data_IF_281363236049
#
_entry.id   IF_281363236049
#
_cell.length_a   1.000
_cell.length_b   1.000
_cell.length_c   1.000
_cell.angle_alpha   90.00
_cell.angle_beta   90.00
_cell.angle_gamma   90.00
#
_symmetry.space_group_name_H-M   'P 1'
#
loop_
_entity.id
_entity.type
_entity.pdbx_description
1 polymer ?
#
# COMPACT_ATOMS: atom_id res chain seq x y z
N UNK A 1 -2.90 -4.04 7.02
CA UNK A 1 -2.03 -4.69 6.21
C UNK A 1 -0.58 -3.47 6.32
N UNK A 2 0.69 -3.53 6.28
CA UNK A 2 0.94 -2.23 6.16
C UNK A 2 2.78 -2.68 5.22
N UNK A 3 3.23 -1.79 4.95
CA UNK A 3 4.46 -1.40 4.39
C UNK A 3 5.43 -1.07 4.68
N UNK A 4 6.62 -1.55 5.47
CA UNK A 4 7.82 -0.44 5.44
C UNK A 4 9.25 -0.72 5.13
N UNK A 5 9.55 0.14 4.61
CA UNK A 5 11.16 0.87 3.75
C UNK A 5 11.81 1.84 4.61
N UNK A 6 12.98 1.11 4.23
CA UNK A 6 14.14 2.24 5.08
C UNK A 6 14.50 3.00 3.77
N UNK A 7 14.90 4.68 4.09
CA UNK A 7 15.23 5.21 3.25
C UNK A 7 16.91 4.34 2.44
N UNK A 8 17.45 4.22 3.72
CA UNK A 8 18.92 3.39 2.71
C UNK A 8 18.98 2.78 2.07
N UNK A 9 17.76 2.04 1.34
CA UNK A 9 17.90 0.74 1.12
C UNK A 9 16.66 1.34 -0.75
N UNK A 10 16.43 2.58 -0.60
CA UNK A 10 15.97 2.85 -1.54
C UNK A 10 17.60 3.25 -2.58
N UNK A 11 18.09 2.81 -3.85
CA UNK A 11 19.01 3.41 -4.73
C UNK A 11 19.03 5.36 -4.58
N UNK A 12 20.16 5.34 -4.35
CA UNK A 12 20.07 7.02 -4.43
C UNK A 12 19.46 7.97 -5.80
N UNK A 13 19.31 7.51 -6.83
CA UNK A 13 19.01 8.42 -7.75
C UNK A 13 16.91 8.18 -7.36
N UNK A 14 16.66 7.07 -7.39
CA UNK A 14 15.37 7.01 -6.59
C UNK A 14 14.24 7.44 -5.10
N UNK A 15 15.76 8.21 -4.60
CA UNK A 15 15.14 8.79 -3.47
C UNK A 15 14.70 10.38 -3.34
N UNK A 16 15.33 10.93 -4.76
CA UNK A 16 14.53 11.87 -5.21
C UNK A 16 13.26 12.25 -5.82
N UNK A 17 12.51 10.74 -6.41
CA UNK A 17 11.86 10.34 -7.54
C UNK A 17 10.70 9.89 -6.72
N UNK A 18 10.10 10.56 -5.63
CA UNK A 18 9.20 10.53 -4.55
C UNK A 18 7.60 9.49 -5.31
N UNK A 19 7.72 10.24 -5.77
CA UNK A 19 6.32 9.96 -7.11
C UNK A 19 6.32 8.13 -7.50
N UNK A 20 7.26 7.71 -8.04
CA UNK A 20 8.08 6.47 -8.75
C UNK A 20 8.01 5.54 -7.13
N UNK A 21 8.58 5.93 -6.54
CA UNK A 21 8.82 5.10 -5.46
C UNK A 21 7.56 5.56 -4.63
N UNK A 22 6.31 6.12 -4.40
CA UNK A 22 5.18 6.03 -3.79
C UNK A 22 4.52 5.13 -4.56
N UNK A 23 4.25 5.36 -6.24
CA UNK A 23 3.20 4.07 -7.04
C UNK A 23 3.95 2.56 -7.19
N UNK A 24 5.11 2.62 -6.65
CA UNK A 24 6.13 1.17 -6.65
C UNK A 24 5.66 0.69 -5.24
N UNK A 25 5.65 1.09 -4.20
CA UNK A 25 5.12 0.63 -2.54
C UNK A 25 3.76 0.46 -2.57
N UNK A 26 2.84 1.08 -3.00
CA UNK A 26 1.53 0.90 -2.89
C UNK A 26 1.08 0.04 -4.09
N UNK A 27 1.31 0.06 -5.20
CA UNK A 27 1.04 -1.33 -5.71
C UNK A 27 1.52 -2.57 -5.78
N UNK A 28 2.65 -2.65 -5.13
CA UNK A 28 3.33 -3.69 -4.30
C UNK A 28 2.92 -4.32 -3.28
N UNK A 29 1.90 -3.07 -2.41
CA UNK A 29 0.96 -3.25 -1.30
C UNK A 29 -0.50 -4.09 -1.54
N UNK A 30 -0.57 -4.00 -2.54
CA UNK A 30 -2.19 -3.98 -3.32
C UNK A 30 -2.12 -5.39 -3.99
N UNK A 31 -1.16 -5.30 -4.52
CA UNK A 31 -0.84 -6.89 -5.06
C UNK A 31 -0.62 -8.06 -4.04
N UNK A 32 0.00 -7.71 -3.17
CA UNK A 32 0.03 -8.64 -2.28
C UNK A 32 -1.26 -9.04 -1.26
N UNK A 33 -2.05 -7.83 -1.18
CA UNK A 33 -3.52 -7.93 -0.48
C UNK A 33 -4.48 -9.12 -1.58
N UNK A 34 -4.38 -8.62 -2.71
CA UNK A 34 -5.32 -9.12 -3.59
C UNK A 34 -4.65 -10.93 -3.63
N UNK A 35 -3.62 -11.17 -3.50
CA UNK A 35 -3.07 -12.43 -3.96
C UNK A 35 -3.56 -12.72 -2.32
N UNK A 36 -3.02 -12.52 -1.14
CA UNK A 36 -3.37 -13.05 -0.04
C UNK A 36 -4.93 -13.64 0.00
N UNK A 37 -5.64 -12.65 0.03
CA UNK A 37 -6.87 -12.56 0.16
C UNK A 37 -8.15 -13.26 -1.01
N UNK A 38 -7.01 -13.72 -2.06
CA UNK A 38 -8.05 -14.49 -2.72
C UNK A 38 -8.83 -14.22 -3.64
N UNK A 39 -8.99 -13.21 -3.87
CA UNK A 39 -10.51 -12.05 -4.34
C UNK A 39 -11.22 -12.75 -5.45
N UNK A 40 -12.25 -13.26 -5.37
CA UNK A 40 -13.34 -13.58 -6.60
C UNK A 40 -14.15 -13.17 -7.76
N UNK A 41 -14.35 -11.83 -7.31
CA UNK A 41 -14.49 -10.65 -7.88
C UNK A 41 -13.39 -9.84 -7.95
N UNK A 42 -14.53 -8.75 -8.61
CA UNK A 42 -13.56 -7.27 -8.57
C UNK A 42 -13.32 -6.83 -7.70
N UNK A 43 -12.39 -5.77 -7.73
CA UNK A 43 -11.80 -5.43 -6.31
C UNK A 43 -11.73 -3.95 -6.62
N UNK A 44 -12.39 -3.28 -5.97
CA UNK A 44 -12.40 -1.54 -5.53
C UNK A 44 -11.42 -1.19 -4.85
N UNK A 45 -10.48 -0.69 -5.11
CA UNK A 45 -9.04 0.18 -4.58
C UNK A 45 -9.35 1.34 -4.15
N UNK A 46 -9.65 1.84 -2.93
CA UNK A 46 -10.59 3.31 -2.78
C UNK A 46 -9.20 3.58 -1.74
N UNK A 47 -8.98 5.09 -2.25
CA UNK A 47 -7.31 5.42 -1.61
C UNK A 47 -8.36 7.19 -1.31
N UNK A 48 -7.38 7.44 -0.06
CA UNK A 48 -7.28 9.20 0.17
C UNK A 48 -6.32 9.44 -0.64
N UNK A 49 -6.77 10.12 -1.40
CA UNK A 49 -5.48 11.00 -2.23
C UNK A 49 -5.82 12.23 -3.25
N UNK A 50 -6.00 13.05 -3.19
CA UNK A 50 -5.83 14.40 -4.30
C UNK A 50 -4.73 14.40 -5.37
N UNK A 51 -4.84 13.24 -6.05
CA UNK A 51 -3.68 13.26 -7.18
C UNK A 51 -4.94 13.80 -8.56
N UNK A 52 -4.09 15.15 -8.81
CA UNK A 52 -4.74 15.43 -10.06
C UNK A 52 -4.23 15.19 -11.37
N UNK A 53 -4.72 15.35 -12.46
CA UNK A 53 -4.54 15.16 -14.18
C UNK A 53 -3.71 13.90 -14.11
N UNK A 54 -2.50 14.39 -14.60
CA UNK A 54 -1.57 12.96 -15.23
C UNK A 54 -0.80 12.05 -14.48
N UNK A 55 -0.60 12.81 -13.12
CA UNK A 55 -0.19 11.49 -11.62
C UNK A 55 -0.95 11.10 -11.01
N UNK A 56 -2.44 10.98 -11.60
CA UNK A 56 -3.67 10.35 -11.38
C UNK A 56 -3.48 9.07 -11.97
N UNK A 57 -3.57 9.15 -13.39
CA UNK A 57 -3.47 8.34 -14.71
C UNK A 57 -2.20 7.44 -14.52
N UNK A 58 -1.06 8.50 -14.10
CA UNK A 58 -0.27 6.68 -13.98
C UNK A 58 -0.18 6.10 -12.68
N UNK A 59 -0.67 6.80 -12.09
CA UNK A 59 -0.63 5.63 -10.70
C UNK A 59 -1.85 4.99 -10.59
N UNK A 60 -2.77 5.12 -11.36
CA UNK A 60 -4.00 3.86 -11.67
C UNK A 60 -3.26 2.72 -12.67
N UNK A 61 -2.66 3.49 -13.88
CA UNK A 61 -2.10 2.23 -14.89
C UNK A 61 -1.35 1.25 -14.10
N UNK A 62 -0.42 2.07 -13.20
CA UNK A 62 0.86 1.47 -12.26
C UNK A 62 -0.26 0.48 -11.81
N UNK A 63 -0.95 0.93 -10.65
CA UNK A 63 -1.86 -0.31 -10.03
C UNK A 63 -2.66 -1.34 -10.59
N UNK A 64 -3.03 -1.33 -11.59
CA UNK A 64 -3.68 -2.16 -12.66
C UNK A 64 -2.64 -2.96 -13.13
N UNK A 65 -1.59 -2.30 -14.35
CA UNK A 65 -0.44 -3.43 -14.62
C UNK A 65 0.15 -4.23 -13.32
N UNK A 66 0.40 -4.14 -12.38
CA UNK A 66 1.23 -4.46 -11.12
C UNK A 66 0.06 -5.34 -10.75
N UNK A 67 -1.37 -5.40 -10.35
CA UNK A 67 -1.90 -6.52 -10.15
C UNK A 67 -1.94 -7.45 -11.23
N UNK A 68 -1.85 -7.33 -12.63
CA UNK A 68 -1.74 -8.25 -13.48
C UNK A 68 -0.18 -9.31 -13.95
N UNK A 69 1.10 -8.17 -13.21
CA UNK A 69 2.23 -9.04 -13.21
C UNK A 69 2.25 -10.37 -12.53
N UNK A 70 1.82 -10.27 -11.18
CA UNK A 70 1.79 -11.27 -10.24
C UNK A 70 1.13 -12.49 -10.91
N UNK A 71 0.63 -12.52 -12.05
CA UNK A 71 0.20 -13.70 -12.29
C UNK A 71 1.50 -14.97 -13.22
N UNK A 72 2.46 -14.48 -12.39
CA UNK A 72 3.53 -15.41 -12.98
C UNK A 72 3.85 -17.19 -12.32
N UNK A 73 2.58 -17.03 -11.38
CA UNK A 73 1.96 -18.15 -10.60
C UNK A 73 0.79 -18.41 -10.31
N UNK A 74 -0.05 -19.24 -11.21
CA UNK A 74 -1.80 -19.97 -11.17
C UNK A 74 -2.67 -18.91 -10.67
N UNK A 75 -3.42 -17.94 -11.42
CA UNK A 75 -4.71 -17.68 -11.32
C UNK A 75 -5.02 -17.07 -12.63
N UNK A 76 -6.18 -17.47 -13.61
CA UNK A 76 -6.76 -16.57 -14.61
C UNK A 76 -7.66 -15.68 -14.05
N UNK A 77 -6.66 -14.08 -14.65
CA UNK A 77 -7.66 -13.24 -15.24
C UNK A 77 -9.34 -12.76 -14.81
N UNK A 78 -9.25 -12.83 -13.12
CA UNK A 78 -10.80 -13.14 -13.52
C UNK A 78 -11.70 -12.14 -12.04
N UNK A 79 -10.67 -11.09 -11.52
CA UNK A 79 -10.41 -9.79 -10.77
C UNK A 79 -10.12 -8.33 -11.64
N UNK A 80 -10.84 -7.22 -11.67
CA UNK A 80 -10.89 -6.28 -12.31
C UNK A 80 -10.46 -5.03 -11.45
N UNK A 81 -9.00 -4.92 -11.25
CA UNK A 81 -8.95 -3.72 -9.97
C UNK A 81 -9.72 -1.90 -10.65
N UNK A 82 -10.49 -1.72 -10.13
CA UNK A 82 -11.36 -0.41 -10.18
C UNK A 82 -10.62 0.71 -9.14
N UNK A 83 -9.69 1.90 -9.53
CA UNK A 83 -9.50 2.52 -8.22
C UNK A 83 -10.57 3.86 -8.39
N UNK A 84 -10.61 4.16 -6.93
CA UNK A 84 -11.52 5.78 -6.65
C UNK A 84 -11.09 6.13 -5.67
N UNK A 85 -10.72 7.15 -5.94
CA UNK A 85 -10.10 8.67 -5.27
C UNK A 85 -11.50 9.07 -4.61
N UNK A 86 -11.35 9.75 -3.22
CA UNK A 86 -12.42 10.04 -2.47
C UNK A 86 -11.64 10.88 -1.10
N UNK A 87 -12.67 11.56 -0.50
CA UNK A 87 -12.11 12.67 0.09
C UNK A 87 -12.19 12.06 1.80
N UNK A 88 -11.20 11.41 2.22
CA UNK A 88 -11.32 11.14 3.78
C UNK A 88 -12.05 11.47 4.58
N UNK A 89 -12.30 12.69 4.31
CA UNK A 89 -13.91 13.16 5.92
C UNK A 89 -15.07 12.65 5.10
N UNK A 90 -15.30 12.22 4.20
CA UNK A 90 -16.71 11.56 3.51
C UNK A 90 -16.31 10.12 3.46
N UNK A 91 -15.28 9.56 3.86
CA UNK A 91 -15.23 8.25 4.07
C UNK A 91 -14.75 7.64 5.33
N UNK A 92 -15.54 6.53 6.40
CA UNK A 92 -15.28 5.76 7.60
C UNK A 92 -13.89 4.80 6.87
N UNK A 93 -14.19 4.31 6.40
CA UNK A 93 -12.96 3.44 6.03
C UNK A 93 -11.58 3.95 5.46
N UNK A 94 -11.46 5.08 4.92
CA UNK A 94 -10.27 5.77 4.56
C UNK A 94 -10.08 6.12 6.29
N UNK A 95 -11.03 7.20 7.06
CA UNK A 95 -10.41 7.34 8.35
C UNK A 95 -9.52 6.27 9.28
N UNK A 96 -10.19 5.52 9.13
CA UNK A 96 -9.72 3.71 9.90
C UNK A 96 -8.45 4.18 9.36
N UNK A 97 -8.41 3.50 8.14
CA UNK A 97 -6.89 3.54 7.15
C UNK A 97 -5.72 4.50 7.87
N UNK A 98 -6.22 6.36 8.18
CA UNK A 98 -5.74 7.02 8.78
C UNK A 98 -5.27 6.30 10.03
N UNK A 99 -6.13 6.35 10.70
CA UNK A 99 -5.76 5.86 12.14
C UNK A 99 -4.55 4.89 11.92
N UNK A 100 -4.67 3.96 11.35
CA UNK A 100 -4.03 2.41 11.47
C UNK A 100 -2.64 3.17 10.77
N UNK A 101 -2.55 3.66 9.56
CA UNK A 101 -1.52 4.34 9.26
C UNK A 101 -0.62 5.54 10.13
N UNK A 102 -1.23 6.32 10.54
CA UNK A 102 -0.62 6.79 11.94
C UNK A 102 0.09 6.32 12.74
N UNK A 103 -0.91 5.25 13.25
CA UNK A 103 -0.40 4.18 14.80
C UNK A 103 0.84 3.60 13.95
N UNK A 104 1.13 3.11 13.41
CA UNK A 104 2.24 2.34 12.11
C UNK A 104 3.68 3.24 12.18
N UNK A 105 2.78 4.54 11.64
CA UNK A 105 4.07 5.50 11.55
C UNK A 105 4.92 5.68 13.12
N UNK A 106 3.95 6.10 13.60
CA UNK A 106 4.68 6.59 15.24
C UNK A 106 5.22 5.34 15.75
N UNK A 107 5.17 4.02 15.69
CA UNK A 107 5.31 2.74 16.85
C UNK A 107 6.71 2.85 15.79
N UNK A 108 7.43 3.02 14.40
CA UNK A 108 8.16 2.85 13.75
C UNK A 108 9.45 3.77 13.52
N UNK A 109 8.93 5.47 13.53
CA UNK A 109 9.41 6.56 13.69
C UNK A 109 9.90 6.63 14.61
N UNK A 110 9.05 7.45 16.02
CA UNK A 110 8.90 7.96 17.04
C UNK A 110 9.40 7.62 17.99
N UNK A 111 8.73 6.47 18.23
CA UNK A 111 9.06 5.00 19.10
C UNK A 111 8.64 5.59 20.80
N UNK A 112 7.40 5.52 20.96
CA UNK A 112 7.12 6.69 21.85
C UNK A 112 6.31 5.25 22.91
N UNK A 113 6.71 4.69 24.35
CA UNK A 113 6.34 3.83 24.94
C UNK A 113 5.38 4.42 25.35
N UNK A 114 4.57 5.29 25.73
CA UNK A 114 3.35 5.24 26.35
C UNK A 114 1.92 5.21 25.19
N UNK A 115 2.45 6.04 24.02
CA UNK A 115 1.10 7.14 22.87
C UNK A 115 0.99 6.04 21.79
N UNK A 116 1.74 4.71 21.80
CA UNK A 116 1.75 3.63 21.01
C UNK A 116 0.34 2.57 20.57
N UNK A 117 -0.39 3.08 19.70
CA UNK A 117 -1.91 1.79 19.76
C UNK A 117 -1.44 0.85 18.63
N UNK A 118 -0.25 0.79 18.79
CA UNK A 118 0.33 -0.55 17.77
C UNK A 118 -0.07 -2.12 18.31
N UNK A 119 0.20 -2.15 19.48
CA UNK A 119 -0.54 -3.43 20.43
C UNK A 119 -1.96 -3.48 20.45
N UNK A 120 -2.84 -2.83 19.92
CA UNK A 120 -4.06 -2.85 19.64
C UNK A 120 -4.28 -3.82 18.49
N UNK A 121 -3.37 -3.27 17.04
CA UNK A 121 -3.86 -3.63 15.99
C UNK A 121 -2.37 -4.20 15.39
N UNK A 122 -1.58 -4.85 16.32
CA UNK A 122 -0.55 -5.69 15.69
C UNK A 122 -1.05 -7.21 15.18
N UNK A 123 -1.99 -8.03 16.10
CA UNK A 123 -2.00 -9.24 15.98
C UNK A 123 -3.67 -9.03 14.99
N UNK A 124 -4.11 -7.87 14.23
CA UNK A 124 -5.08 -8.09 13.01
C UNK A 124 -4.21 -7.85 11.90
N UNK A 125 -2.93 -7.15 11.79
CA UNK A 125 -2.52 -7.59 10.54
C UNK A 125 -2.21 -8.46 10.11
N UNK A 126 -2.67 -8.97 9.07
CA UNK A 126 -2.49 -10.18 7.82
C UNK A 126 -1.07 -10.10 7.12
N UNK A 127 -0.91 -9.02 6.28
CA UNK A 127 -0.32 -8.85 5.21
C UNK A 127 0.92 -7.73 5.47
N UNK A 128 2.42 -8.00 6.13
CA UNK A 128 3.06 -7.39 6.75
C UNK A 128 4.33 -7.40 5.24
N UNK A 129 4.41 -6.07 4.95
CA UNK A 129 5.34 -5.98 3.51
C UNK A 129 6.62 -5.14 3.96
N UNK A 130 7.86 -5.73 5.05
CA UNK A 130 8.53 -5.33 5.39
C UNK A 130 10.39 -5.87 4.89
N UNK A 131 10.61 -4.45 4.35
CA UNK A 131 12.03 -4.28 3.59
C UNK A 131 13.02 -4.66 4.59
N UNK A 132 13.23 -4.93 5.66
CA UNK A 132 14.04 -4.66 6.86
C UNK A 132 15.76 -5.99 6.31
N UNK A 133 15.53 -6.83 5.50
CA UNK A 133 16.04 -7.80 5.00
C UNK A 133 16.94 -7.48 3.57
N UNK A 134 16.37 -6.60 3.26
CA UNK A 134 16.42 -5.84 1.87
C UNK A 134 15.73 -6.53 0.66
N UNK A 135 15.17 -5.85 -0.47
CA UNK A 135 14.64 -6.50 -1.45
C UNK A 135 15.38 -7.97 -2.07
N UNK A 136 14.30 -8.98 -1.32
CA UNK A 136 14.97 -10.19 -1.48
C UNK A 136 14.65 -10.29 -3.09
N UNK A 137 15.72 -10.83 -3.99
CA UNK A 137 15.71 -10.51 -5.78
C UNK A 137 14.81 -12.17 -6.23
#
# INVERSE_FOLDING_TARGET
AYLLLRKEQVYPHLRDERQILYNYLTGSLVSAIVADYEFSSDVNVIIDKSLDGVVREEFDKYLVFRSLENGLSRQPSRCQLEVLHVDSKQNLCIQAADFVAGTVHRHFRDYLLYADHYSVIENNITVCLDFFNGRRR
#
